data_IF_990564823091
#
_entry.id   IF_990564823091
#
_cell.length_a   1.000
_cell.length_b   1.000
_cell.length_c   1.000
_cell.angle_alpha   90.00
_cell.angle_beta   90.00
_cell.angle_gamma   90.00
#
_symmetry.space_group_name_H-M   'P 1'
#
loop_
_entity.id
_entity.type
_entity.pdbx_description
1 polymer ?
#
# COMPACT_ATOMS: atom_id res chain seq x y z
N UNK A 1 35.63 14.69 -7.03
CA UNK A 1 35.82 14.12 -8.12
C UNK A 1 34.99 13.07 -9.09
N UNK A 2 35.24 13.30 -10.07
CA UNK A 2 34.18 12.75 -11.00
C UNK A 2 34.24 11.51 -11.08
N UNK A 3 33.12 10.32 -11.15
CA UNK A 3 33.10 9.28 -11.20
C UNK A 3 34.07 8.63 -12.08
N UNK A 4 34.64 6.86 -11.93
CA UNK A 4 34.40 7.07 -13.36
C UNK A 4 33.09 6.06 -13.84
N UNK A 5 33.15 5.90 -15.00
CA UNK A 5 32.05 5.08 -15.92
C UNK A 5 31.77 3.68 -15.13
N UNK A 6 32.97 2.70 -14.63
CA UNK A 6 32.23 1.94 -13.87
C UNK A 6 31.74 1.90 -12.96
N UNK A 7 32.51 2.87 -11.87
CA UNK A 7 31.74 3.55 -10.60
C UNK A 7 30.60 4.01 -10.86
N UNK A 8 30.28 4.89 -11.77
CA UNK A 8 28.60 5.52 -12.00
C UNK A 8 28.13 4.29 -12.44
N UNK A 9 28.26 3.44 -12.99
CA UNK A 9 27.43 2.46 -13.42
C UNK A 9 26.80 1.25 -12.30
N UNK A 10 28.04 0.90 -11.51
CA UNK A 10 27.69 0.69 -9.83
C UNK A 10 27.17 0.80 -8.91
N UNK A 11 26.91 2.26 -9.08
CA UNK A 11 25.99 2.68 -8.14
C UNK A 11 24.86 2.88 -8.52
N UNK A 12 24.49 3.26 -10.34
CA UNK A 12 23.28 3.28 -10.72
C UNK A 12 22.63 1.51 -10.20
N UNK A 13 23.78 0.63 -10.67
CA UNK A 13 22.74 -0.53 -10.40
C UNK A 13 22.74 -0.87 -9.11
N UNK A 14 23.20 -0.19 -8.06
CA UNK A 14 23.32 -0.73 -6.75
C UNK A 14 22.11 0.23 -6.47
N UNK A 15 21.71 1.41 -6.95
CA UNK A 15 20.36 1.75 -6.40
C UNK A 15 18.91 1.33 -7.17
N UNK A 16 18.93 0.88 -8.22
CA UNK A 16 18.11 0.32 -9.29
C UNK A 16 17.49 -1.12 -8.35
N UNK A 17 18.75 -1.85 -8.15
CA UNK A 17 18.34 -2.94 -6.89
C UNK A 17 17.76 -3.17 -5.88
N UNK A 18 18.12 -1.71 -5.13
CA UNK A 18 17.80 -1.67 -3.69
C UNK A 18 16.11 -1.09 -4.23
N UNK A 19 15.86 -0.10 -4.74
CA UNK A 19 14.87 -0.04 -5.10
C UNK A 19 13.49 -1.54 -5.45
N UNK A 20 14.55 -1.99 -5.70
CA UNK A 20 13.51 -3.12 -6.65
C UNK A 20 12.86 -4.01 -5.55
N UNK A 21 14.31 -4.12 -3.90
CA UNK A 21 14.12 -4.63 -3.28
C UNK A 21 12.97 -4.22 -2.10
N UNK A 22 12.97 -2.55 -2.54
CA UNK A 22 11.93 -2.23 -1.41
C UNK A 22 10.68 -2.19 -2.30
N UNK A 23 10.68 -2.19 -3.60
CA UNK A 23 9.35 -2.26 -3.95
C UNK A 23 8.77 -3.26 -3.37
N UNK A 24 9.49 -4.60 -3.77
CA UNK A 24 9.20 -6.00 -3.34
C UNK A 24 8.62 -5.98 -2.00
N UNK A 25 9.67 -5.48 -0.88
CA UNK A 25 8.77 -5.35 0.25
C UNK A 25 7.20 -4.80 1.02
N UNK A 26 7.47 -3.39 0.00
CA UNK A 26 6.27 -2.69 -0.03
C UNK A 26 4.97 -3.77 -0.35
N UNK A 27 5.59 -4.38 -1.91
CA UNK A 27 4.24 -4.40 -2.40
C UNK A 27 3.84 -6.12 -1.11
N UNK A 28 4.86 -6.73 -0.98
CA UNK A 28 4.45 -7.93 0.16
C UNK A 28 3.66 -7.43 1.88
N UNK A 29 4.25 -5.91 1.73
CA UNK A 29 3.36 -5.42 3.06
C UNK A 29 1.97 -5.25 2.70
N UNK A 30 1.66 -4.62 1.99
CA UNK A 30 0.24 -4.50 1.24
C UNK A 30 -0.85 -5.54 0.86
N UNK A 31 -0.35 -6.70 0.57
CA UNK A 31 -0.69 -8.45 0.63
C UNK A 31 -0.87 -8.61 1.70
N UNK A 32 0.07 -8.18 2.61
CA UNK A 32 -0.75 -8.83 4.26
C UNK A 32 -1.66 -7.33 5.16
N UNK A 33 -2.17 -6.30 4.24
CA UNK A 33 -2.87 -5.75 4.86
C UNK A 33 -3.94 -6.22 5.70
N UNK A 34 -4.66 -6.02 6.62
CA UNK A 34 -5.83 -6.86 7.37
C UNK A 34 -6.43 -5.36 7.65
N UNK A 35 -7.89 -5.29 7.10
CA UNK A 35 -8.82 -4.01 7.51
C UNK A 35 -9.91 -4.92 8.63
N UNK A 36 -9.96 -4.28 9.51
CA UNK A 36 -11.03 -5.03 10.33
C UNK A 36 -12.08 -5.10 9.75
N UNK A 37 -13.56 -5.82 10.21
CA UNK A 37 -14.77 -5.78 9.67
C UNK A 37 -15.31 -3.86 10.13
N UNK A 38 -15.98 -3.46 9.38
CA UNK A 38 -16.49 -2.35 9.52
C UNK A 38 -17.75 -2.10 10.41
N UNK A 39 -18.97 -3.41 9.72
CA UNK A 39 -20.14 -3.43 10.35
C UNK A 39 -20.25 -4.80 11.02
N UNK A 40 -21.04 -5.91 11.65
CA UNK A 40 -20.65 -7.23 12.47
C UNK A 40 -21.61 -8.21 10.96
N UNK A 41 -22.25 -7.39 10.51
CA UNK A 41 -23.12 -8.29 9.52
C UNK A 41 -23.03 -8.16 8.14
N UNK A 42 -22.47 -7.20 7.58
CA UNK A 42 -21.83 -6.88 6.41
C UNK A 42 -20.57 -6.85 6.06
N UNK A 43 -19.63 -7.73 5.14
CA UNK A 43 -18.13 -8.10 5.39
C UNK A 43 -17.73 -7.30 4.00
N UNK A 44 -16.96 -6.63 3.87
CA UNK A 44 -15.96 -6.60 2.43
C UNK A 44 -14.74 -6.80 2.16
N UNK A 45 -13.83 -6.90 1.52
CA UNK A 45 -12.91 -7.29 1.11
C UNK A 45 -12.25 -6.60 -0.54
N UNK A 46 -11.02 -5.71 -0.52
CA UNK A 46 -10.85 -5.47 -1.32
C UNK A 46 -9.24 -5.64 -1.90
N UNK A 47 -9.05 -5.94 -2.72
CA UNK A 47 -6.99 -6.57 -2.99
C UNK A 47 -6.44 -5.10 -3.41
N UNK A 48 -5.04 -5.00 -3.31
CA UNK A 48 -4.17 -4.04 -3.33
C UNK A 48 -4.30 -3.25 -4.64
N UNK A 49 -5.50 -3.83 -5.39
CA UNK A 49 -5.55 -2.58 -6.72
C UNK A 49 -6.81 -1.88 -6.27
N UNK A 50 -7.23 -2.25 -5.04
CA UNK A 50 -8.85 -1.42 -5.06
C UNK A 50 -10.15 -2.19 -5.35
N UNK A 51 -9.72 -3.40 -6.28
CA UNK A 51 -10.98 -3.97 -6.67
C UNK A 51 -11.55 -5.45 -5.37
N UNK A 52 -12.53 -4.92 -5.11
CA UNK A 52 -13.74 -5.45 -4.29
C UNK A 52 -13.75 -7.09 -4.63
N UNK A 53 -13.35 -8.29 -3.93
CA UNK A 53 -12.58 -9.44 -4.18
C UNK A 53 -13.71 -10.45 -3.40
N UNK A 54 -14.15 -9.80 -2.30
CA UNK A 54 -14.81 -10.62 -1.17
C UNK A 54 -16.07 -9.82 -0.88
N UNK A 55 -17.36 -10.38 -0.64
CA UNK A 55 -18.36 -9.31 -0.24
C UNK A 55 -19.43 -10.62 0.35
N UNK A 56 -19.96 -10.47 1.54
CA UNK A 56 -20.99 -10.99 2.39
C UNK A 56 -21.42 -10.19 3.45
N UNK A 57 -22.75 -11.25 3.15
CA UNK A 57 -23.76 -10.40 4.10
C UNK A 57 -24.56 -12.11 4.85
N UNK A 58 -24.44 -11.45 6.40
CA UNK A 58 -25.27 -11.83 6.97
C UNK A 58 -26.53 -12.25 6.80
N UNK A 59 -27.31 -13.19 6.82
CA UNK A 59 -28.75 -13.57 6.57
C UNK A 59 -29.55 -12.95 7.42
N UNK A 60 -29.19 -12.50 8.71
CA UNK A 60 -29.73 -12.12 9.22
C UNK A 60 -30.49 -10.43 9.09
N UNK A 61 -28.84 -9.80 8.71
CA UNK A 61 -29.38 -8.45 8.05
C UNK A 61 -30.40 -8.31 6.98
N UNK A 62 -30.48 -9.13 6.20
CA UNK A 62 -31.90 -9.21 5.25
C UNK A 62 -33.11 -9.34 6.01
N UNK A 63 -33.37 -9.68 7.25
CA UNK A 63 -34.27 -9.76 7.58
C UNK A 63 -34.58 -9.08 8.45
N UNK A 64 -33.42 -8.53 9.37
CA UNK A 64 -33.46 -7.35 10.58
C UNK A 64 -33.33 -5.97 9.96
N UNK A 65 -33.14 -5.81 8.57
CA UNK A 65 -33.08 -4.34 8.42
C UNK A 65 -33.93 -4.20 6.78
N UNK A 66 -34.60 -3.07 6.63
CA UNK A 66 -35.41 -2.07 5.33
C UNK A 66 -34.46 -2.67 4.45
N UNK A 67 -34.38 -2.26 3.19
CA UNK A 67 -33.74 -2.67 1.81
C UNK A 67 -33.31 -0.68 1.95
N UNK A 68 -33.32 -0.12 2.69
CA UNK A 68 -33.25 1.71 2.53
C UNK A 68 -32.05 1.40 3.62
N UNK A 69 -32.13 1.20 5.03
CA UNK A 69 -31.31 0.59 6.19
C UNK A 69 -29.94 -0.27 5.30
N UNK A 70 -30.50 -1.44 4.91
CA UNK A 70 -29.41 -2.34 4.31
C UNK A 70 -28.24 -1.37 2.93
N UNK A 71 -28.90 -0.99 2.52
CA UNK A 71 -28.47 -0.19 1.39
C UNK A 71 -27.19 0.75 1.77
N UNK A 72 -27.96 1.48 3.15
CA UNK A 72 -26.40 2.36 3.52
C UNK A 72 -25.75 1.68 3.53
N UNK A 73 -26.17 0.57 4.85
CA UNK A 73 -25.00 -0.06 5.18
C UNK A 73 -24.33 -0.70 4.69
N UNK A 74 -24.49 -1.00 3.26
CA UNK A 74 -23.52 -1.61 1.70
C UNK A 74 -22.41 -0.43 1.92
N UNK A 75 -23.23 0.63 1.41
CA UNK A 75 -22.32 1.91 1.28
C UNK A 75 -21.55 2.48 2.15
N UNK A 76 -21.56 2.56 3.46
CA UNK A 76 -20.66 2.80 4.32
C UNK A 76 -19.61 1.53 4.60
N UNK A 77 -20.06 0.23 4.41
CA UNK A 77 -18.96 -0.67 4.07
C UNK A 77 -17.84 -0.77 2.86
N UNK A 78 -18.65 -1.36 2.22
CA UNK A 78 -17.58 -0.09 0.94
C UNK A 78 -16.82 0.67 0.93
N UNK A 79 -17.54 1.89 1.58
CA UNK A 79 -16.75 3.34 1.39
C UNK A 79 -15.71 3.24 2.46
N UNK A 80 -16.10 3.24 3.67
CA UNK A 80 -15.15 3.18 5.00
C UNK A 80 -13.65 1.81 4.67
N UNK A 81 -14.52 0.46 4.46
CA UNK A 81 -12.82 -0.85 4.06
C UNK A 81 -12.24 -0.09 3.13
N UNK A 82 -13.21 0.77 1.79
CA UNK A 82 -11.88 1.24 0.79
C UNK A 82 -10.95 2.71 1.68
N UNK A 83 -11.49 3.32 1.98
CA UNK A 83 -10.56 4.35 2.68
C UNK A 83 -9.80 4.05 3.86
N UNK A 84 -10.09 2.90 4.69
CA UNK A 84 -9.09 1.89 5.64
C UNK A 84 -8.02 1.30 4.62
N UNK A 85 -8.35 1.07 3.83
CA UNK A 85 -7.36 0.67 2.52
C UNK A 85 -6.36 1.23 2.30
N UNK A 86 -7.39 2.26 1.80
CA UNK A 86 -6.31 3.68 1.11
C UNK A 86 -5.23 3.80 2.39
N UNK A 87 -5.51 4.47 3.52
CA UNK A 87 -5.00 4.61 4.38
C UNK A 87 -4.08 4.10 4.93
N UNK A 88 -3.93 2.68 4.91
CA UNK A 88 -2.89 1.49 5.41
C UNK A 88 -1.67 1.36 4.33
N UNK A 89 -2.41 1.90 2.79
CA UNK A 89 -1.12 1.48 1.92
C UNK A 89 -0.64 2.63 1.96
N UNK A 90 -1.33 4.17 2.42
CA UNK A 90 -0.47 5.35 2.46
C UNK A 90 1.00 5.34 3.41
N UNK A 91 0.51 4.54 4.68
CA UNK A 91 0.97 4.57 5.30
C UNK A 91 2.17 3.76 5.75
N UNK A 92 2.21 2.53 4.27
CA UNK A 92 3.33 1.66 4.11
C UNK A 92 4.04 2.12 3.26
N UNK A 93 3.93 2.93 2.46
CA UNK A 93 4.37 3.75 1.31
C UNK A 93 5.14 4.79 1.91
N UNK A 94 4.87 5.45 2.99
CA UNK A 94 6.23 6.41 3.65
C UNK A 94 6.54 5.47 4.72
N UNK A 95 6.62 4.41 5.12
CA UNK A 95 7.57 3.48 5.51
C UNK A 95 8.04 3.11 4.55
N UNK A 96 8.18 2.42 3.36
CA UNK A 96 8.78 1.90 2.77
C UNK A 96 9.45 2.41 1.50
N UNK A 97 8.94 3.78 1.11
CA UNK A 97 9.25 4.04 -0.04
C UNK A 97 9.87 5.67 -0.28
N UNK A 98 9.17 6.33 0.67
CA UNK A 98 8.85 7.74 0.94
C UNK A 98 10.69 8.05 1.67
N UNK A 99 11.10 9.06 1.37
CA UNK A 99 12.36 9.63 1.01
C UNK A 99 12.97 9.35 2.46
N UNK A 100 12.17 10.04 3.40
CA UNK A 100 12.22 10.27 4.94
C UNK A 100 11.97 8.97 5.79
N UNK A 101 11.35 8.21 5.07
CA UNK A 101 11.16 6.49 5.71
C UNK A 101 12.27 6.08 6.74
N UNK A 102 11.92 5.68 7.58
CA UNK A 102 12.74 4.50 8.15
C UNK A 102 12.91 3.54 7.46
N UNK A 103 12.33 2.83 6.74
CA UNK A 103 12.93 1.69 5.46
C UNK A 103 14.15 2.24 4.69
N UNK A 104 13.99 3.29 4.57
CA UNK A 104 14.45 4.44 3.56
C UNK A 104 15.96 4.80 3.72
N UNK A 105 17.05 3.96 3.48
CA UNK A 105 18.51 4.43 3.59
C UNK A 105 19.53 4.61 2.51
N UNK A 106 19.37 6.25 2.60
CA UNK A 106 20.23 6.89 1.16
C UNK A 106 21.23 5.80 1.24
N UNK A 107 21.91 5.70 1.72
CA UNK A 107 23.56 4.55 1.61
C UNK A 107 23.16 3.93 1.36
N UNK A 108 22.45 2.94 1.41
CA UNK A 108 21.87 1.76 0.58
C UNK A 108 21.43 2.19 -1.30
N UNK A 109 21.53 3.18 -1.22
CA UNK A 109 21.08 3.44 -2.54
C UNK A 109 22.60 4.20 -3.39
N UNK A 110 23.75 4.32 -3.04
CA UNK A 110 24.83 4.48 -2.92
C UNK A 110 24.42 6.32 -3.34
N UNK A 111 23.76 7.09 -3.00
CA UNK A 111 23.71 8.53 -3.48
C UNK A 111 23.43 8.16 -4.63
N UNK A 112 22.26 7.32 -5.14
CA UNK A 112 22.49 7.29 -6.85
C UNK A 112 21.45 8.44 -7.70
N UNK A 113 21.58 9.21 -6.51
CA UNK A 113 21.03 10.50 -7.20
C UNK A 113 22.27 10.96 -6.68
N UNK A 114 22.79 10.81 -7.92
CA UNK A 114 23.73 12.08 -8.33
C UNK A 114 23.93 13.63 -8.79
N UNK A 115 23.26 13.91 -7.30
CA UNK A 115 23.43 15.51 -8.05
C UNK A 115 24.08 15.84 -9.28
N UNK A 116 23.24 16.71 -9.83
CA UNK A 116 24.06 17.06 -11.16
C UNK A 116 25.67 17.81 -10.90
N UNK A 117 26.70 17.45 -11.25
CA UNK A 117 27.68 17.46 -10.72
C UNK A 117 27.48 19.46 -11.42
N UNK A 118 27.62 20.27 -10.27
CA UNK A 118 27.62 21.65 -10.50
C UNK A 118 28.63 21.92 -11.02
#
# INVERSE_FOLDING_TARGET
MPLTDDEYVARVEGAAASLRARNAAWLEAINHIKVPAVHEAVRARFDSNGTLVEFDIDPSALSDCTNTELEQIITDVLRNTHQALHAQMMELFATYMAPNSPQFDPNALGQPYVDPPN
#
